data_IF_648461321267
#
_entry.id   IF_648461321267
#
_cell.length_a   1.000
_cell.length_b   1.000
_cell.length_c   1.000
_cell.angle_alpha   90.00
_cell.angle_beta   90.00
_cell.angle_gamma   90.00
#
_symmetry.space_group_name_H-M   'P 1'
#
loop_
_entity.id
_entity.type
_entity.pdbx_description
1 polymer ?
#
# COMPACT_ATOMS: atom_id res chain seq x y z
N UNK A 1 44.31 -8.92 -1.13
CA UNK A 1 43.46 -7.76 -1.38
C UNK A 1 42.51 -7.84 -0.59
N UNK A 2 42.73 -6.35 0.20
CA UNK A 2 40.92 -6.36 1.21
C UNK A 2 40.13 -5.47 0.14
N UNK A 3 38.69 -6.40 0.51
CA UNK A 3 37.79 -5.86 -0.03
C UNK A 3 37.06 -4.89 0.43
N UNK A 4 36.79 -3.72 -0.38
CA UNK A 4 36.58 -2.92 -0.10
C UNK A 4 34.98 -3.00 -0.34
N UNK A 5 33.75 -3.11 1.14
CA UNK A 5 33.05 -3.18 1.01
C UNK A 5 32.35 -1.81 0.77
N UNK A 6 31.51 -1.69 -0.51
CA UNK A 6 30.57 -0.40 -0.66
C UNK A 6 30.19 -0.21 0.51
N UNK A 7 30.08 1.49 1.08
CA UNK A 7 29.60 1.87 2.02
C UNK A 7 27.91 1.91 2.37
N UNK A 8 27.55 1.71 1.25
CA UNK A 8 25.37 1.21 0.77
C UNK A 8 25.45 0.00 1.62
N UNK A 9 26.28 -1.30 1.68
CA UNK A 9 26.02 -2.31 2.43
C UNK A 9 25.65 -1.85 4.26
N UNK A 10 26.02 -0.89 4.54
CA UNK A 10 26.27 -0.62 6.32
C UNK A 10 24.94 0.20 6.61
N UNK A 11 24.06 0.62 5.94
CA UNK A 11 22.95 0.83 6.54
C UNK A 11 21.88 0.20 6.01
N UNK A 12 22.07 -1.21 6.69
CA UNK A 12 20.87 -2.40 6.35
C UNK A 12 19.81 -2.49 7.95
N UNK A 13 19.29 -1.26 7.98
CA UNK A 13 18.81 -1.06 9.25
C UNK A 13 17.05 -1.70 9.03
N UNK A 14 16.78 -2.62 10.20
CA UNK A 14 15.59 -3.58 10.28
C UNK A 14 14.84 -3.52 11.29
N UNK A 15 13.44 -3.82 11.24
CA UNK A 15 12.53 -3.56 12.21
C UNK A 15 11.85 -4.51 12.48
N UNK A 16 11.51 -4.85 13.61
CA UNK A 16 10.33 -6.47 13.63
C UNK A 16 9.02 -6.04 12.92
N UNK A 17 8.40 -6.84 12.06
CA UNK A 17 7.03 -6.47 11.86
C UNK A 17 5.98 -6.20 12.63
N UNK A 18 6.44 -7.30 13.57
CA UNK A 18 5.70 -7.71 14.50
C UNK A 18 5.91 -7.66 16.48
N UNK A 19 5.24 -8.05 17.45
CA UNK A 19 5.54 -7.64 18.65
C UNK A 19 7.09 -8.44 19.17
N UNK A 20 7.17 -10.09 18.35
CA UNK A 20 7.97 -10.77 18.21
C UNK A 20 9.13 -10.47 17.23
N UNK A 21 10.86 -10.50 18.28
CA UNK A 21 11.78 -10.53 17.81
C UNK A 21 12.30 -11.77 17.54
N UNK A 22 11.54 -12.85 16.22
CA UNK A 22 12.14 -14.22 16.53
C UNK A 22 12.96 -13.84 15.79
N UNK A 23 14.09 -15.17 15.65
CA UNK A 23 15.12 -15.26 14.50
C UNK A 23 14.42 -15.43 13.38
N UNK A 24 13.50 -15.20 12.79
CA UNK A 24 13.03 -15.58 11.66
C UNK A 24 13.08 -14.24 10.32
N UNK A 25 13.70 -14.33 9.57
CA UNK A 25 14.38 -12.93 8.62
C UNK A 25 12.95 -12.46 7.80
N UNK A 26 12.17 -13.52 7.61
CA UNK A 26 10.96 -12.74 7.32
C UNK A 26 10.06 -11.84 7.92
N UNK A 27 9.99 -11.98 9.27
CA UNK A 27 9.39 -11.14 10.32
C UNK A 27 10.20 -9.66 10.31
N UNK A 28 11.09 -9.54 9.60
CA UNK A 28 12.13 -8.10 9.69
C UNK A 28 11.89 -7.30 8.56
N UNK A 29 11.19 -6.41 8.16
CA UNK A 29 11.27 -5.28 7.26
C UNK A 29 12.49 -4.03 7.36
N UNK A 30 13.08 -3.81 5.77
CA UNK A 30 14.08 -2.98 5.92
C UNK A 30 13.80 -1.61 5.80
N UNK A 31 14.70 -1.33 7.03
CA UNK A 31 14.32 0.76 6.70
C UNK A 31 14.54 1.16 5.80
N UNK A 32 13.73 2.02 4.88
CA UNK A 32 13.94 2.29 3.71
C UNK A 32 14.97 3.98 4.00
N UNK A 33 15.82 4.63 3.66
CA UNK A 33 16.00 6.08 3.74
C UNK A 33 16.43 6.57 2.53
N UNK A 34 15.47 7.92 2.60
CA UNK A 34 15.44 8.69 1.33
C UNK A 34 17.26 9.29 1.31
N UNK A 35 18.20 9.40 1.66
CA UNK A 35 19.70 9.71 1.95
C UNK A 35 20.70 9.18 3.09
N UNK A 36 21.62 8.85 2.45
CA UNK A 36 22.29 7.98 3.37
C UNK A 36 22.83 9.07 4.31
N UNK A 37 23.08 8.74 5.71
CA UNK A 37 23.45 9.80 6.91
C UNK A 37 24.74 9.59 6.84
N UNK A 38 25.37 10.97 6.13
CA UNK A 38 27.01 10.54 6.16
C UNK A 38 27.26 11.71 7.66
N UNK A 39 28.64 11.10 8.41
CA UNK A 39 28.70 11.75 9.70
C UNK A 39 30.20 12.91 9.44
N UNK A 40 29.57 13.62 8.65
CA UNK A 40 30.71 14.67 8.27
C UNK A 40 30.21 16.21 8.69
N UNK A 41 29.59 16.15 9.81
CA UNK A 41 29.43 17.33 10.11
C UNK A 41 31.33 17.82 10.81
N UNK A 42 31.35 19.17 10.77
CA UNK A 42 32.51 19.65 10.73
C UNK A 42 32.32 21.14 11.62
N UNK A 43 33.12 21.02 12.60
CA UNK A 43 33.19 22.18 13.66
C UNK A 43 34.14 22.79 13.05
N UNK A 44 33.99 24.54 13.15
CA UNK A 44 35.18 25.30 12.79
C UNK A 44 34.92 27.07 13.46
N UNK A 45 36.03 26.93 13.97
CA UNK A 45 35.78 28.77 14.92
C UNK A 45 36.31 29.69 13.60
N UNK A 46 35.12 30.13 13.54
CA UNK A 46 35.81 31.92 12.64
C UNK A 46 35.57 32.76 13.20
N UNK A 47 36.39 33.45 13.58
CA UNK A 47 36.48 34.69 14.27
C UNK A 47 36.14 34.42 15.93
N UNK A 48 34.61 35.16 15.97
CA UNK A 48 33.51 35.07 17.06
C UNK A 48 32.78 34.62 17.22
N UNK A 49 32.34 33.38 15.84
CA UNK A 49 31.22 32.62 15.92
C UNK A 49 32.63 30.86 16.05
N UNK A 50 31.15 30.20 16.28
CA UNK A 50 31.49 28.62 15.91
C UNK A 50 30.82 28.23 14.77
N UNK A 51 31.43 27.64 13.96
CA UNK A 51 30.28 27.27 13.08
C UNK A 51 30.52 25.35 12.99
N UNK A 52 29.28 24.82 13.21
CA UNK A 52 28.88 23.67 12.60
C UNK A 52 28.82 23.65 11.37
N UNK A 53 29.06 23.37 10.43
CA UNK A 53 28.59 23.00 9.32
C UNK A 53 28.10 21.32 9.17
N UNK A 54 27.27 21.48 7.96
CA UNK A 54 26.11 20.65 7.41
C UNK A 54 25.80 19.66 8.53
N UNK A 55 25.16 20.07 9.31
CA UNK A 55 24.14 19.73 10.34
C UNK A 55 22.70 19.31 10.45
N UNK A 56 22.52 17.88 10.04
CA UNK A 56 20.78 17.59 9.96
C UNK A 56 19.96 17.91 11.28
N UNK A 57 19.12 18.26 11.34
CA UNK A 57 18.09 18.80 12.21
C UNK A 57 16.81 18.42 12.28
N UNK A 58 16.31 17.79 11.11
CA UNK A 58 15.16 17.08 10.89
C UNK A 58 14.83 15.71 10.57
N UNK A 59 14.18 14.81 11.10
CA UNK A 59 14.12 13.33 10.90
C UNK A 59 12.41 13.02 10.68
N UNK A 60 12.09 12.46 9.83
CA UNK A 60 10.35 12.29 9.43
C UNK A 60 10.52 10.56 9.24
N UNK A 61 9.86 9.57 9.94
CA UNK A 61 9.59 8.58 10.22
C UNK A 61 8.49 7.96 10.06
N UNK A 62 8.22 7.38 8.66
CA UNK A 62 6.63 6.94 8.43
C UNK A 62 6.59 5.56 8.25
N UNK A 63 5.53 5.22 9.11
CA UNK A 63 5.28 3.56 9.45
C UNK A 63 4.27 3.43 8.81
N UNK A 64 3.96 2.19 8.02
CA UNK A 64 2.62 1.78 7.57
C UNK A 64 2.53 0.67 7.83
N UNK A 65 1.70 0.31 8.14
CA UNK A 65 1.04 -0.80 8.86
C UNK A 65 -0.29 -1.09 8.22
N UNK A 66 -0.64 -2.28 8.58
CA UNK A 66 -1.89 -2.90 7.77
C UNK A 66 -2.73 -3.81 8.95
N UNK A 67 -4.02 -3.73 8.81
CA UNK A 67 -4.87 -4.49 9.66
C UNK A 67 -4.92 -5.94 9.00
N UNK A 68 -4.45 -7.54 9.79
CA UNK A 68 -4.83 -8.33 9.25
C UNK A 68 -6.55 -8.77 9.46
N UNK A 69 -6.92 -9.42 8.87
CA UNK A 69 -8.63 -10.16 8.97
C UNK A 69 -8.14 -10.84 10.03
N UNK A 70 -9.16 -10.84 11.31
CA UNK A 70 -8.93 -11.77 12.30
C UNK A 70 -9.32 -13.48 11.84
N UNK A 71 -8.31 -14.09 12.13
CA UNK A 71 -8.52 -15.28 12.76
C UNK A 71 -7.63 -15.79 13.73
N UNK A 72 -8.46 -15.71 14.52
CA UNK A 72 -7.47 -16.00 15.91
C UNK A 72 -6.63 -15.45 16.67
N UNK A 73 -5.84 -15.05 16.16
CA UNK A 73 -4.53 -13.96 17.02
C UNK A 73 -4.58 -12.96 17.11
N UNK A 74 -3.93 -12.63 18.43
CA UNK A 74 -3.71 -11.31 19.53
C UNK A 74 -2.98 -9.92 18.16
N UNK A 75 -2.29 -10.52 17.50
CA UNK A 75 -1.40 -9.72 16.36
C UNK A 75 -2.36 -8.80 15.91
N UNK A 76 -2.92 -7.99 15.68
CA UNK A 76 -4.03 -7.23 14.81
C UNK A 76 -3.52 -6.81 13.82
N UNK A 77 -2.04 -5.74 14.21
CA UNK A 77 -1.36 -5.53 13.23
C UNK A 77 -0.02 -5.79 13.18
N UNK A 78 0.44 -5.51 11.59
CA UNK A 78 1.47 -5.83 11.16
C UNK A 78 2.24 -4.36 10.48
N UNK A 79 3.56 -4.18 10.92
CA UNK A 79 4.08 -3.40 9.98
C UNK A 79 4.46 -3.59 8.64
N UNK A 80 4.00 -2.91 7.62
CA UNK A 80 4.36 -3.20 6.60
C UNK A 80 5.86 -2.55 6.07
N UNK A 81 5.89 -1.15 6.36
CA UNK A 81 6.93 -0.98 6.04
C UNK A 81 7.48 0.70 6.63
N UNK A 82 8.63 1.05 6.74
CA UNK A 82 9.61 2.01 7.23
C UNK A 82 9.88 2.67 6.45
N UNK A 83 9.63 3.98 6.47
CA UNK A 83 10.59 5.12 5.46
C UNK A 83 11.04 5.97 6.26
N UNK A 84 12.44 6.26 6.40
CA UNK A 84 12.83 7.24 6.93
C UNK A 84 13.10 8.54 6.26
N UNK A 85 12.39 9.68 6.60
CA UNK A 85 13.24 11.18 5.40
C UNK A 85 14.14 11.73 6.40
N UNK A 86 15.12 12.16 5.94
CA UNK A 86 16.19 12.89 6.47
C UNK A 86 16.31 14.66 5.87
N UNK A 87 15.94 15.39 6.96
CA UNK A 87 15.78 16.95 6.13
C UNK A 87 16.73 17.17 5.53
N UNK A 88 16.91 18.51 5.45
CA UNK A 88 17.96 19.63 5.05
C UNK A 88 18.98 20.03 6.04
N UNK A 89 20.08 19.79 5.23
CA UNK A 89 21.72 20.07 6.08
C UNK A 89 21.81 21.19 6.03
N UNK A 90 21.87 21.75 7.36
CA UNK A 90 22.38 22.97 7.67
C UNK A 90 23.19 23.68 8.19
N UNK A 91 23.61 24.84 8.65
CA UNK A 91 24.94 25.28 9.08
C UNK A 91 23.86 25.92 10.66
N UNK A 92 25.01 25.32 11.49
CA UNK A 92 24.45 25.99 13.00
C UNK A 92 26.07 26.66 13.59
N UNK A 93 24.84 27.82 13.65
CA UNK A 93 26.27 29.06 14.61
C UNK A 93 25.76 29.90 15.45
N UNK A 94 27.01 29.47 16.73
CA UNK A 94 26.74 30.29 17.55
C UNK A 94 27.75 31.28 17.96
N UNK A 95 27.76 32.39 18.99
CA UNK A 95 28.40 33.31 19.15
C UNK A 95 29.79 32.54 19.98
N UNK A 96 30.93 33.02 20.22
CA UNK A 96 32.13 32.34 20.85
C UNK A 96 31.44 32.54 22.25
N UNK A 97 31.80 31.24 23.12
CA UNK A 97 31.72 31.24 24.54
C UNK A 97 32.68 31.17 25.33
N UNK A 98 32.89 31.64 26.45
CA UNK A 98 34.36 31.76 27.14
C UNK A 98 34.07 31.50 28.58
N UNK A 99 34.71 30.42 29.30
CA UNK A 99 34.67 29.78 30.90
C UNK A 99 33.78 28.30 31.19
N UNK A 100 34.02 27.96 32.24
CA UNK A 100 33.02 26.76 32.24
C UNK A 100 31.56 26.55 32.02
N UNK A 101 31.38 25.51 31.36
CA UNK A 101 30.23 25.31 30.88
C UNK A 101 29.47 25.96 29.68
N UNK A 102 30.94 26.70 28.64
CA UNK A 102 30.52 26.99 27.41
C UNK A 102 30.04 25.86 26.33
N UNK A 103 30.28 24.53 26.34
CA UNK A 103 29.58 23.72 25.83
C UNK A 103 28.08 23.19 26.20
N UNK A 104 27.57 23.79 27.03
CA UNK A 104 26.28 23.80 27.88
C UNK A 104 25.16 24.67 26.97
N UNK A 105 25.76 25.88 26.49
CA UNK A 105 25.00 26.69 26.16
C UNK A 105 24.61 26.50 24.55
N UNK A 106 25.51 25.46 23.89
CA UNK A 106 25.23 25.10 22.11
C UNK A 106 24.44 24.21 22.06
N UNK A 107 23.24 25.07 22.34
CA UNK A 107 22.04 23.85 21.90
C UNK A 107 21.47 24.18 20.65
N UNK A 108 21.76 22.67 20.11
CA UNK A 108 20.90 22.53 18.82
C UNK A 108 19.82 21.63 18.71
N UNK A 109 18.78 22.69 18.16
CA UNK A 109 17.13 21.96 17.74
C UNK A 109 17.33 20.71 17.35
N UNK A 110 17.02 19.55 17.53
CA UNK A 110 16.42 18.08 16.30
C UNK A 110 15.26 17.98 16.81
N UNK A 111 14.29 17.92 15.62
CA UNK A 111 13.20 17.93 15.28
C UNK A 111 12.50 16.44 15.05
N UNK A 112 12.16 15.67 15.49
CA UNK A 112 11.79 14.31 15.04
C UNK A 112 10.14 14.39 14.70
N UNK A 113 9.38 13.85 13.63
CA UNK A 113 8.00 13.14 13.52
C UNK A 113 8.22 11.94 13.33
N UNK A 114 7.14 11.31 13.68
CA UNK A 114 6.57 9.70 13.52
C UNK A 114 5.12 9.96 12.91
N UNK A 115 4.91 9.31 11.66
CA UNK A 115 3.96 8.97 10.89
C UNK A 115 3.47 7.84 10.75
N UNK A 116 2.06 7.65 11.05
CA UNK A 116 1.51 5.99 10.69
C UNK A 116 0.54 6.30 9.77
N UNK A 117 0.70 5.49 8.76
CA UNK A 117 -0.32 5.42 7.77
C UNK A 117 -0.79 3.61 7.61
N UNK A 118 -1.89 3.68 7.69
CA UNK A 118 -2.76 2.46 7.42
C UNK A 118 -2.72 2.56 5.71
N UNK A 119 -2.90 0.77 5.34
CA UNK A 119 -2.72 0.81 4.25
C UNK A 119 -3.15 -1.00 4.22
N UNK A 120 -4.11 -1.00 4.98
CA UNK A 120 -5.25 -1.73 5.21
C UNK A 120 -6.67 -1.88 4.17
N UNK A 121 -6.76 -0.83 4.06
CA UNK A 121 -7.95 -0.38 2.59
C UNK A 121 -7.40 -0.36 1.77
N UNK A 122 -7.66 -0.81 0.52
CA UNK A 122 -7.55 -1.05 -1.19
C UNK A 122 -7.90 0.69 -1.73
N UNK A 123 -6.68 0.72 -2.30
CA UNK A 123 -6.29 1.79 -3.04
C UNK A 123 -7.56 2.22 -3.94
N UNK A 124 -8.39 0.97 -4.52
CA UNK A 124 -9.45 1.64 -5.45
C UNK A 124 -11.02 0.59 -4.85
N UNK A 125 -12.06 1.41 -4.89
CA UNK A 125 -13.08 0.79 -3.94
C UNK A 125 -13.84 0.15 -6.10
N UNK A 126 -13.27 -1.50 -5.69
CA UNK A 126 -14.28 -2.36 -6.66
C UNK A 126 -15.51 -2.07 -6.49
N UNK A 127 -16.26 -1.56 -7.42
CA UNK A 127 -17.74 -1.47 -7.72
C UNK A 127 -17.74 -3.13 -8.49
N UNK A 128 -18.38 -3.93 -7.70
CA UNK A 128 -18.98 -4.90 -8.04
C UNK A 128 -20.51 -5.09 -9.26
N UNK A 129 -19.40 -5.32 -10.12
CA UNK A 129 -19.60 -5.27 -11.66
C UNK A 129 -21.53 -4.86 -11.64
N UNK A 130 -21.67 -3.60 -12.66
CA UNK A 130 -22.87 -2.86 -13.04
C UNK A 130 -24.10 -3.95 -12.99
N UNK A 131 -25.20 -3.71 -12.24
CA UNK A 131 -26.67 -3.85 -11.86
C UNK A 131 -26.89 -4.53 -12.85
N UNK A 132 -26.93 -6.37 -13.29
CA UNK A 132 -27.64 -6.87 -14.17
C UNK A 132 -28.44 -6.28 -14.70
N UNK A 133 -28.40 -5.66 -15.89
CA UNK A 133 -30.04 -4.81 -16.34
C UNK A 133 -30.51 -6.03 -16.93
N UNK A 134 -31.48 -6.97 -15.99
CA UNK A 134 -32.35 -7.56 -16.55
C UNK A 134 -33.64 -6.41 -17.27
N UNK A 135 -33.19 -5.98 -18.64
CA UNK A 135 -34.25 -4.98 -18.94
C UNK A 135 -35.24 -6.46 -19.37
N UNK A 136 -35.87 -6.68 -18.74
CA UNK A 136 -37.46 -7.16 -19.02
C UNK A 136 -38.02 -5.80 -20.07
N UNK A 137 -37.84 -6.02 -21.39
CA UNK A 137 -38.44 -4.42 -22.23
C UNK A 137 -40.09 -5.49 -22.25
N UNK A 138 -41.06 -4.66 -22.39
CA UNK A 138 -42.16 -4.98 -22.27
C UNK A 138 -42.60 -5.03 -23.91
N UNK A 139 -43.32 -5.77 -24.35
CA UNK A 139 -43.77 -6.14 -25.82
C UNK A 139 -43.63 -4.93 -26.70
N UNK A 140 -44.32 -3.68 -26.27
CA UNK A 140 -44.56 -2.70 -26.85
C UNK A 140 -42.78 -2.01 -27.28
N UNK A 141 -42.12 -2.51 -27.15
CA UNK A 141 -41.06 -1.59 -27.62
C UNK A 141 -40.72 -1.93 -29.23
N UNK A 142 -40.97 -3.01 -29.64
CA UNK A 142 -41.49 -3.41 -30.90
C UNK A 142 -42.26 -2.99 -32.04
N UNK A 143 -42.91 -2.53 -32.00
CA UNK A 143 -44.50 -2.64 -32.39
C UNK A 143 -44.21 -1.43 -33.26
N UNK A 144 -43.52 -1.27 -34.05
CA UNK A 144 -43.66 -0.68 -35.16
C UNK A 144 -43.01 -1.72 -36.79
N UNK A 145 -42.31 -2.16 -36.39
CA UNK A 145 -41.15 -3.17 -37.52
C UNK A 145 -42.35 -4.34 -37.76
N UNK A 146 -43.29 -4.70 -37.33
CA UNK A 146 -44.23 -5.74 -37.87
C UNK A 146 -45.18 -5.78 -38.41
N UNK A 147 -45.71 -4.60 -39.17
CA UNK A 147 -46.91 -4.10 -40.04
C UNK A 147 -46.47 -4.29 -41.23
N UNK A 148 -46.35 -5.15 -41.93
CA UNK A 148 -45.48 -5.75 -43.28
C UNK A 148 -45.49 -6.79 -43.65
N UNK A 149 -45.91 -7.81 -43.21
CA UNK A 149 -45.34 -9.36 -43.50
C UNK A 149 -46.95 -10.12 -43.90
N UNK A 150 -47.38 -10.32 -45.40
CA UNK A 150 -48.22 -11.61 -45.87
C UNK A 150 -48.38 -12.64 -45.02
N UNK A 151 -49.26 -13.10 -44.17
CA UNK A 151 -49.56 -14.53 -43.85
C UNK A 151 -49.67 -15.27 -44.79
N UNK A 152 -48.51 -16.17 -45.12
CA UNK A 152 -48.71 -17.21 -46.05
C UNK A 152 -48.56 -18.65 -45.40
N UNK A 153 -49.55 -19.47 -45.21
CA UNK A 153 -49.33 -20.71 -43.81
C UNK A 153 -48.10 -21.29 -44.50
N UNK A 154 -47.46 -22.03 -43.87
CA UNK A 154 -46.63 -23.13 -44.45
C UNK A 154 -46.08 -23.86 -42.80
N UNK A 155 -47.44 -24.86 -42.45
CA UNK A 155 -46.77 -25.92 -41.89
C UNK A 155 -45.64 -26.05 -40.97
N UNK A 156 -46.25 -26.59 -39.67
CA UNK A 156 -46.77 -27.13 -38.71
C UNK A 156 -46.03 -28.19 -39.05
N UNK A 157 -44.55 -28.96 -38.65
CA UNK A 157 -44.10 -30.11 -38.76
C UNK A 157 -43.19 -30.44 -37.48
N UNK A 158 -42.46 -29.40 -36.75
CA UNK A 158 -41.92 -29.79 -35.77
C UNK A 158 -42.25 -30.11 -34.41
N UNK A 159 -43.91 -29.54 -34.09
CA UNK A 159 -44.03 -29.49 -32.84
C UNK A 159 -45.04 -30.98 -32.40
N UNK A 160 -45.60 -31.53 -33.65
CA UNK A 160 -45.78 -33.17 -33.55
C UNK A 160 -44.33 -33.95 -33.31
N UNK A 161 -43.33 -33.71 -33.30
CA UNK A 161 -42.61 -35.15 -33.09
C UNK A 161 -41.88 -35.03 -31.38
N UNK A 162 -42.01 -33.41 -30.79
CA UNK A 162 -41.47 -33.01 -29.64
C UNK A 162 -42.29 -33.93 -28.00
N UNK A 163 -44.06 -34.24 -28.93
CA UNK A 163 -45.02 -34.89 -28.29
C UNK A 163 -44.76 -36.04 -28.02
N UNK A 164 -44.29 -36.93 -29.00
CA UNK A 164 -44.34 -38.25 -29.80
C UNK A 164 -43.12 -38.80 -28.77
N UNK A 165 -41.70 -38.18 -28.68
CA UNK A 165 -40.52 -38.82 -27.96
C UNK A 165 -41.10 -38.63 -26.37
N UNK A 166 -41.87 -37.52 -26.09
CA UNK A 166 -41.71 -37.45 -24.45
C UNK A 166 -43.02 -38.98 -23.88
N UNK A 167 -43.85 -38.89 -24.64
CA UNK A 167 -45.00 -39.90 -24.57
C UNK A 167 -44.30 -41.50 -24.20
N UNK A 168 -43.12 -41.58 -24.87
CA UNK A 168 -42.77 -42.91 -24.93
C UNK A 168 -41.08 -42.84 -23.47
N UNK A 169 -40.88 -42.21 -23.88
CA UNK A 169 -39.96 -41.89 -22.26
C UNK A 169 -40.60 -41.91 -21.20
N UNK A 170 -41.97 -42.22 -20.86
CA UNK A 170 -43.00 -42.50 -20.10
C UNK A 170 -43.84 -43.56 -19.66
N UNK A 171 -43.98 -43.81 -21.32
CA UNK A 171 -44.16 -45.53 -20.80
C UNK A 171 -43.02 -47.00 -20.79
N UNK A 172 -41.77 -46.24 -20.50
CA UNK A 172 -40.80 -47.60 -20.15
C UNK A 172 -40.48 -47.00 -18.81
N UNK A 173 -40.85 -46.29 -18.10
CA UNK A 173 -40.56 -46.29 -16.32
C UNK A 173 -41.89 -46.72 -16.12
N UNK A 174 -42.92 -46.82 -16.91
CA UNK A 174 -44.39 -47.92 -15.71
C UNK A 174 -44.77 -48.93 -15.84
N UNK A 175 -43.77 -49.71 -16.55
CA UNK A 175 -43.81 -50.92 -16.81
C UNK A 175 -42.64 -51.82 -15.92
#
# INVERSE_FOLDING_TARGET
VPKQFSQVEQYKVHVSKASNTSGNATQWVQVLLNKIPRNNANAEVSGDRIICARVLRSLRIDVMFSVLPKIDDEEHYKIAGVGVTLGDVNNLQWGKCRGEGCVDWLRAEVITYVVFHDVSAPSMYYYAGGPNLDISLPYDFFYPFLSGGTYSGAQDLEIRRFYQYSFWIFLYFIT
#
